data_IF_229770019073
#
_entry.id   IF_229770019073
#
_cell.length_a   1.000
_cell.length_b   1.000
_cell.length_c   1.000
_cell.angle_alpha   90.00
_cell.angle_beta   90.00
_cell.angle_gamma   90.00
#
_symmetry.space_group_name_H-M   'P 1'
#
loop_
_entity.id
_entity.type
_entity.pdbx_description
1 polymer ?
#
# COMPACT_ATOMS: atom_id res chain seq x y z
N UNK A 1 -2.06 5.13 34.55
CA UNK A 1 -1.17 5.82 33.44
C UNK A 1 -2.12 5.59 32.37
N UNK A 2 -2.54 6.80 31.80
CA UNK A 2 -3.22 6.61 30.51
C UNK A 2 -2.03 5.93 29.33
N UNK A 3 -2.07 5.08 28.62
CA UNK A 3 -1.18 4.86 27.37
C UNK A 3 -1.47 5.68 26.45
N UNK A 4 -0.70 6.34 25.69
CA UNK A 4 -0.97 6.92 24.74
C UNK A 4 -0.20 6.31 23.16
N UNK A 5 -1.26 5.76 22.67
CA UNK A 5 -1.10 5.12 21.17
C UNK A 5 -0.67 6.45 19.90
N UNK A 6 0.02 6.12 19.11
CA UNK A 6 0.39 6.77 18.01
C UNK A 6 -0.28 6.57 16.81
N UNK A 7 -0.69 7.26 15.86
CA UNK A 7 -1.84 5.99 14.53
C UNK A 7 -0.05 6.13 13.74
N UNK A 8 -0.21 5.48 12.44
CA UNK A 8 0.66 5.65 11.35
C UNK A 8 0.12 7.11 10.75
N UNK A 9 1.46 7.29 10.65
CA UNK A 9 1.26 8.60 9.91
C UNK A 9 1.62 9.06 8.16
N UNK A 10 1.15 9.41 7.75
CA UNK A 10 1.52 9.71 6.14
C UNK A 10 2.59 10.05 5.57
N UNK A 11 2.66 8.79 4.96
CA UNK A 11 4.40 8.86 4.32
C UNK A 11 5.11 8.24 5.71
N UNK A 12 5.37 7.74 6.87
CA UNK A 12 5.56 7.64 8.17
C UNK A 12 6.87 5.91 7.81
N UNK A 13 6.18 5.34 6.96
CA UNK A 13 6.92 3.68 6.36
C UNK A 13 7.81 4.27 5.03
N UNK A 14 8.45 5.41 4.52
CA UNK A 14 9.28 5.84 3.80
C UNK A 14 11.08 6.08 4.53
N UNK A 15 11.85 5.04 3.92
CA UNK A 15 13.38 5.20 4.53
C UNK A 15 13.52 5.85 3.43
N UNK A 16 13.40 5.96 2.08
CA UNK A 16 13.91 7.00 0.97
C UNK A 16 13.29 6.45 -0.64
N UNK A 17 13.29 7.62 -1.23
CA UNK A 17 12.90 7.25 -2.74
C UNK A 17 13.58 8.54 -3.17
N UNK A 18 13.87 8.04 -4.63
CA UNK A 18 14.95 8.83 -5.71
C UNK A 18 14.18 10.40 -5.83
N UNK A 19 13.18 10.35 -6.01
CA UNK A 19 12.34 11.59 -6.53
C UNK A 19 11.04 11.36 -6.16
N UNK A 20 10.47 11.86 -5.20
CA UNK A 20 8.92 12.62 -5.12
C UNK A 20 8.08 12.48 -6.16
N UNK A 21 7.89 13.12 -7.27
CA UNK A 21 7.38 13.06 -8.23
C UNK A 21 6.97 12.09 -9.32
N UNK A 22 7.85 11.38 -9.16
CA UNK A 22 8.33 10.23 -9.97
C UNK A 22 7.80 8.68 -9.37
N UNK A 23 8.47 8.82 -7.91
CA UNK A 23 7.80 7.62 -6.99
C UNK A 23 6.51 7.71 -6.75
N UNK A 24 5.80 8.55 -6.63
CA UNK A 24 4.39 9.16 -6.48
C UNK A 24 3.54 9.07 -7.04
N UNK A 25 2.51 8.70 -7.11
CA UNK A 25 1.54 8.71 -8.08
C UNK A 25 -0.19 9.26 -6.85
N UNK A 26 -0.69 9.80 -7.75
CA UNK A 26 -2.58 9.79 -7.39
C UNK A 26 -3.27 8.58 -7.83
N UNK A 27 -4.11 7.62 -7.51
CA UNK A 27 -4.87 6.94 -7.94
C UNK A 27 -6.28 6.77 -7.52
N UNK A 28 -7.06 6.24 -7.52
CA UNK A 28 -8.33 5.78 -7.28
C UNK A 28 -8.38 4.90 -6.66
N UNK A 29 -8.92 4.68 -5.26
CA UNK A 29 -9.39 3.80 -4.32
C UNK A 29 -10.71 3.34 -4.18
N UNK A 30 -11.11 1.84 -4.66
CA UNK A 30 -12.76 1.66 -5.04
C UNK A 30 -13.30 2.00 -3.69
N UNK A 31 -13.09 1.16 -2.69
CA UNK A 31 -13.42 1.26 -1.70
C UNK A 31 -12.27 0.84 -0.49
N UNK A 32 -13.31 1.95 1.00
CA UNK A 32 -12.55 0.87 2.12
C UNK A 32 -11.54 2.23 3.44
N UNK A 33 -11.95 2.25 4.52
CA UNK A 33 -10.94 2.64 5.62
C UNK A 33 -9.36 2.50 5.79
N UNK A 34 -8.31 2.59 4.96
CA UNK A 34 -7.10 2.24 4.64
C UNK A 34 -6.29 3.49 5.39
N UNK A 35 -5.33 2.83 5.98
CA UNK A 35 -4.43 3.90 6.87
C UNK A 35 -3.36 3.51 6.56
N UNK A 36 -2.02 4.49 6.54
CA UNK A 36 -0.90 4.83 5.51
C UNK A 36 0.28 3.30 6.06
N UNK A 37 0.51 3.01 4.78
CA UNK A 37 1.49 1.72 5.03
C UNK A 37 0.56 0.57 4.26
N UNK A 38 -0.65 0.60 4.17
CA UNK A 38 -1.49 -0.59 3.49
C UNK A 38 -0.67 -0.72 1.99
N UNK A 39 -0.49 -2.27 1.80
CA UNK A 39 -0.68 -2.20 0.39
C UNK A 39 -1.43 -2.53 0.05
N UNK A 40 -1.62 -1.97 -1.35
CA UNK A 40 -2.61 -1.99 -2.32
C UNK A 40 -2.50 -3.04 -3.79
N UNK A 41 -3.35 -3.87 -4.05
CA UNK A 41 -3.68 -4.46 -5.11
C UNK A 41 -4.31 -3.31 -6.37
N UNK A 42 -4.19 -3.71 -7.88
CA UNK A 42 -4.95 -2.83 -8.87
C UNK A 42 -5.94 -4.21 -9.25
N UNK A 43 -7.30 -3.78 -9.41
CA UNK A 43 -8.40 -4.46 -10.27
C UNK A 43 -7.92 -3.99 -11.56
N UNK A 44 -8.45 -5.56 -11.79
CA UNK A 44 -7.74 -5.40 -13.21
C UNK A 44 -9.29 -5.14 -14.17
N UNK A 45 -10.13 -5.08 -13.50
CA UNK A 45 -11.47 -4.72 -14.40
C UNK A 45 -11.70 -3.28 -14.72
N UNK A 46 -11.23 -2.85 -13.31
CA UNK A 46 -11.89 -1.31 -13.48
C UNK A 46 -10.12 -0.26 -13.87
N UNK A 47 -8.84 -0.77 -13.22
CA UNK A 47 -7.87 -0.64 -13.02
C UNK A 47 -7.63 0.21 -11.42
N UNK A 48 -8.99 0.46 -10.82
CA UNK A 48 -8.77 0.62 -9.60
C UNK A 48 -7.91 0.34 -8.75
N UNK A 49 -7.18 1.00 -7.17
CA UNK A 49 -6.90 0.49 -6.33
C UNK A 49 -7.71 0.05 -5.21
N UNK A 50 -7.37 -1.17 -4.45
CA UNK A 50 -7.89 -1.55 -3.17
C UNK A 50 -7.05 -1.99 -1.89
N UNK A 51 -7.67 -2.31 -1.24
CA UNK A 51 -6.74 -3.09 -0.17
C UNK A 51 -6.24 -4.84 -0.94
N UNK A 52 -4.90 -4.92 -0.64
CA UNK A 52 -4.00 -6.04 -1.51
C UNK A 52 -4.61 -7.38 -0.34
N UNK A 53 -4.95 -8.08 -0.88
CA UNK A 53 -5.46 -9.37 -0.92
C UNK A 53 -5.16 -10.80 -1.42
N UNK A 54 -4.52 -11.42 -0.83
CA UNK A 54 -3.97 -12.36 -1.64
C UNK A 54 -4.42 -13.64 -1.93
N UNK A 55 -6.08 -13.88 -1.57
CA UNK A 55 -6.66 -14.87 -1.63
C UNK A 55 -7.88 -13.97 -2.50
N UNK A 56 -7.73 -13.38 -3.23
CA UNK A 56 -8.55 -12.61 -4.07
C UNK A 56 -7.90 -12.93 -5.52
N UNK A 57 -9.23 -12.98 -6.70
CA UNK A 57 -9.07 -13.34 -8.01
C UNK A 57 -9.37 -12.08 -9.38
N UNK A 58 -9.19 -11.19 -8.64
CA UNK A 58 -10.13 -9.57 -9.61
C UNK A 58 -8.81 -8.79 -9.52
N UNK A 59 -7.64 -9.07 -9.32
CA UNK A 59 -5.91 -8.49 -9.36
C UNK A 59 -5.65 -7.79 -8.47
N UNK A 60 -6.32 -7.54 -7.27
CA UNK A 60 -5.94 -7.10 -5.83
C UNK A 60 -5.12 -8.30 -5.33
N UNK A 61 -4.67 -9.47 -5.88
CA UNK A 61 -3.72 -10.43 -4.83
C UNK A 61 -2.31 -10.06 -5.69
N UNK A 62 -2.07 -9.25 -6.12
CA UNK A 62 -1.02 -8.60 -6.37
C UNK A 62 -0.69 -7.16 -5.88
N UNK A 63 0.30 -7.10 -5.05
CA UNK A 63 0.89 -5.60 -4.89
C UNK A 63 0.98 -4.87 -6.09
N UNK A 64 0.52 -4.19 -5.74
CA UNK A 64 0.91 -3.08 -7.32
C UNK A 64 1.52 -1.13 -6.50
N UNK A 65 0.79 -0.98 -5.22
CA UNK A 65 1.68 0.55 -4.92
C UNK A 65 1.46 0.26 -2.93
N UNK A 66 1.66 1.00 -2.66
CA UNK A 66 1.82 1.39 -1.04
C UNK A 66 0.45 2.45 -0.72
N UNK A 67 -0.12 3.04 0.31
CA UNK A 67 -0.82 4.00 0.28
C UNK A 67 -0.38 4.98 1.20
N UNK A 68 -0.05 6.88 0.69
CA UNK A 68 0.76 7.18 1.62
C UNK A 68 0.11 7.66 2.35
N UNK A 69 -1.23 8.50 2.26
CA UNK A 69 -2.09 8.59 3.35
C UNK A 69 -3.61 7.95 4.02
N UNK A 70 -3.77 8.33 5.08
CA UNK A 70 -5.08 7.76 5.38
C UNK A 70 -6.29 7.84 4.62
N UNK A 71 -7.12 7.54 3.81
CA UNK A 71 -8.04 7.40 2.68
C UNK A 71 -9.25 6.97 3.24
N UNK A 72 -10.69 7.55 3.87
CA UNK A 72 -11.60 7.07 3.84
C UNK A 72 -12.02 6.76 2.10
N UNK A 73 -12.43 5.66 1.75
CA UNK A 73 -13.34 5.31 0.32
C UNK A 73 -14.30 4.35 0.85
N UNK A 74 -15.07 4.96 1.97
CA UNK A 74 -16.17 3.94 1.95
C UNK A 74 -17.58 4.38 1.43
N UNK A 75 -17.36 5.74 1.63
CA UNK A 75 -18.31 6.75 0.42
C UNK A 75 -18.41 6.64 -1.14
N UNK A 76 -17.62 5.89 -1.58
CA UNK A 76 -17.26 5.19 -2.64
C UNK A 76 -15.87 5.89 -3.45
N UNK A 77 -15.63 5.54 -4.70
CA UNK A 77 -14.41 6.21 -5.59
C UNK A 77 -13.40 7.47 -4.68
N UNK A 78 -12.42 7.17 -4.58
CA UNK A 78 -11.43 8.23 -3.77
C UNK A 78 -10.36 8.37 -4.24
N UNK A 79 -9.77 9.80 -4.67
CA UNK A 79 -8.26 9.98 -4.92
C UNK A 79 -7.50 9.64 -3.53
N UNK A 80 -6.60 8.49 -3.80
CA UNK A 80 -5.19 8.22 -2.81
C UNK A 80 -4.35 8.84 -3.34
N UNK A 81 -3.03 9.49 -2.65
CA UNK A 81 -1.95 9.24 -3.09
C UNK A 81 -1.18 8.20 -2.66
N UNK A 82 -0.60 7.68 -3.46
CA UNK A 82 0.46 6.20 -3.29
C UNK A 82 2.01 6.31 -3.90
N UNK A 83 2.36 5.28 -3.41
CA UNK A 83 3.91 4.82 -3.68
C UNK A 83 3.68 4.17 -4.65
N UNK A 84 3.85 4.52 -6.14
CA UNK A 84 3.60 3.37 -7.01
C UNK A 84 4.73 3.04 -7.58
N UNK A 85 5.63 3.30 -8.17
CA UNK A 85 6.91 3.13 -8.14
C UNK A 85 7.93 3.53 -7.57
N UNK A 86 9.51 2.71 -7.96
CA UNK A 86 10.51 2.61 -7.31
C UNK A 86 11.73 3.71 -8.48
N UNK A 87 13.22 3.62 -7.70
CA UNK A 87 13.42 3.73 -6.82
C UNK A 87 13.31 4.07 -5.48
N UNK A 88 12.67 3.48 -4.76
CA UNK A 88 12.64 3.43 -3.14
C UNK A 88 12.86 2.57 -2.12
N UNK A 89 13.15 2.81 -0.68
CA UNK A 89 13.09 1.76 -0.24
C UNK A 89 11.85 2.24 1.06
N UNK A 90 11.68 1.19 1.86
CA UNK A 90 10.09 1.25 2.43
C UNK A 90 10.51 0.61 4.30
N UNK A 91 10.00 0.79 5.13
CA UNK A 91 10.29 -0.08 6.49
C UNK A 91 9.03 -1.15 6.60
N UNK A 92 9.22 -2.64 6.61
CA UNK A 92 8.69 -3.60 6.68
C UNK A 92 7.79 -3.61 8.16
N UNK A 93 8.06 -2.90 9.07
CA UNK A 93 7.54 -2.80 10.06
C UNK A 93 6.42 -1.40 9.81
N UNK A 94 6.54 -0.63 9.03
CA UNK A 94 5.87 0.03 9.16
C UNK A 94 4.16 0.08 7.79
N UNK A 95 4.69 -0.93 7.18
CA UNK A 95 4.00 -1.72 6.07
C UNK A 95 2.66 -2.63 6.35
N UNK A 96 1.46 -2.77 5.59
CA UNK A 96 0.81 -3.33 6.36
C UNK A 96 -0.20 -4.58 5.56
N UNK A 97 -0.47 -5.73 5.05
CA UNK A 97 -1.22 -6.13 4.82
C UNK A 97 -2.57 -6.55 5.76
N UNK A 98 -3.33 -6.23 4.82
CA UNK A 98 -5.22 -6.29 6.01
C UNK A 98 -5.30 -7.76 5.60
N UNK A 99 -5.82 -8.09 7.34
CA UNK A 99 -5.90 -9.64 7.31
C UNK A 99 -5.04 -9.96 8.33
N UNK A 100 -4.51 -11.76 7.79
CA UNK A 100 -3.44 -12.43 8.46
C UNK A 100 -2.82 -13.32 7.71
N UNK A 101 -1.99 -12.55 6.57
CA UNK A 101 -1.50 -12.61 5.85
C UNK A 101 -0.18 -14.08 6.34
N UNK A 102 -0.25 -15.21 5.63
CA UNK A 102 0.93 -15.93 6.07
C UNK A 102 2.46 -15.40 5.52
N UNK A 103 3.41 -15.90 6.10
CA UNK A 103 4.27 -16.16 5.40
C UNK A 103 5.17 -15.62 3.83
N UNK A 104 4.54 -16.98 3.40
CA UNK A 104 4.50 -16.90 1.54
C UNK A 104 3.91 -15.57 0.86
N UNK A 105 2.57 -15.07 1.83
CA UNK A 105 1.89 -14.47 1.06
C UNK A 105 2.70 -12.77 1.22
N UNK A 106 3.49 -13.11 2.34
CA UNK A 106 4.22 -11.81 2.80
C UNK A 106 5.36 -11.84 1.71
N UNK A 107 6.59 -12.49 1.57
CA UNK A 107 7.00 -12.85 0.62
C UNK A 107 6.74 -12.56 -0.65
N UNK A 108 5.63 -12.68 -1.21
CA UNK A 108 5.29 -12.91 -2.19
C UNK A 108 5.20 -11.45 -2.97
N UNK A 109 4.12 -10.88 -1.81
CA UNK A 109 3.76 -9.17 -1.25
C UNK A 109 5.07 -8.64 -1.89
N UNK A 110 6.21 -8.51 -0.96
CA UNK A 110 7.36 -7.74 -1.23
C UNK A 110 8.06 -8.11 -2.51
N UNK A 111 8.11 -9.57 -3.20
CA UNK A 111 8.97 -9.73 -4.40
C UNK A 111 8.16 -8.57 -5.22
N UNK A 112 6.80 -9.06 -5.49
CA UNK A 112 5.72 -7.92 -6.27
C UNK A 112 5.72 -6.17 -6.15
N UNK A 113 6.28 -5.85 -5.02
CA UNK A 113 7.18 -4.57 -4.96
C UNK A 113 8.56 -4.33 -5.34
N UNK A 114 9.10 -5.32 -4.79
CA UNK A 114 10.45 -4.87 -5.50
C UNK A 114 10.24 -4.82 -7.06
N UNK A 115 9.76 -5.94 -8.02
CA UNK A 115 9.59 -5.62 -9.10
C UNK A 115 9.29 -4.40 -9.36
N UNK A 116 8.72 -3.24 -9.07
CA UNK A 116 8.13 -1.62 -8.90
C UNK A 116 9.31 -1.13 -8.70
N UNK A 117 10.34 -1.73 -8.30
CA UNK A 117 11.44 -0.62 -7.63
C UNK A 117 11.50 -0.25 -6.30
N UNK A 118 10.36 -0.85 -5.40
CA UNK A 118 10.08 -0.52 -4.15
C UNK A 118 10.47 -1.75 -3.43
N UNK A 119 11.90 -1.64 -2.28
CA UNK A 119 12.55 -2.29 -1.90
C UNK A 119 12.13 -2.33 -0.65
N UNK A 120 11.66 -3.19 0.48
CA UNK A 120 10.99 -3.33 1.72
C UNK A 120 12.04 -4.07 2.45
N UNK A 121 12.34 -3.13 3.37
CA UNK A 121 13.74 -3.50 4.67
C UNK A 121 13.40 -3.71 6.23
#
# INVERSE_FOLDING_TARGET
MPILTETPRAGGFLVWEALRDYCRGTVILASGNLQPGTILGKITASGKYAAHDPAASNGTQTAAAILWDSVDASGGDTNAVVLIRGPAIVNQYEISIPGTPTAPQITAAHAALLTLGILVR
#
